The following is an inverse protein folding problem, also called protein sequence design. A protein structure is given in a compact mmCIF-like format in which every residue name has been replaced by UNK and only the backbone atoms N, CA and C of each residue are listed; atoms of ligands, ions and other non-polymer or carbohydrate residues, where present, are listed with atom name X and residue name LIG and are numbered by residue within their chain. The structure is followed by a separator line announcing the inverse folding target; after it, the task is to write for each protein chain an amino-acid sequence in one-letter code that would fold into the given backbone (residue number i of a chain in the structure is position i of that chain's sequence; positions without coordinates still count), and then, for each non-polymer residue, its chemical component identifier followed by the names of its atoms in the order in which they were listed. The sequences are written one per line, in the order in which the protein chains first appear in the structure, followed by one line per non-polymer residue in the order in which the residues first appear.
data_IF_010555846254
#
_entry.id   IF_010555846254
#
_cell.length_a   1.000
_cell.length_b   1.000
_cell.length_c   1.000
_cell.angle_alpha   90.00
_cell.angle_beta   90.00
_cell.angle_gamma   90.00
#
_symmetry.space_group_name_H-M   'P 1'
#
loop_
_entity.id
_entity.type
_entity.pdbx_description
1 polymer ?
#
# COMPACT_ATOMS: atom_id res chain seq x y z
N UNK A 1 60.48 11.57 2.57
CA UNK A 1 59.86 9.44 2.95
C UNK A 1 58.64 10.02 1.60
N UNK A 2 58.02 9.30 0.77
CA UNK A 2 56.98 8.65 -0.31
C UNK A 2 55.71 8.80 -0.05
N UNK A 3 54.66 9.57 -0.48
CA UNK A 3 53.16 8.90 0.47
C UNK A 3 53.03 7.39 0.59
N UNK A 4 53.43 6.86 -0.56
CA UNK A 4 52.47 5.48 -0.16
C UNK A 4 53.87 4.45 0.80
N UNK A 5 55.10 4.57 1.02
CA UNK A 5 55.85 4.51 1.88
C UNK A 5 55.51 4.68 3.89
N UNK A 6 54.77 6.43 3.66
CA UNK A 6 54.12 6.69 4.75
C UNK A 6 52.61 6.03 5.00
N UNK A 7 51.93 5.98 4.18
CA UNK A 7 51.07 4.95 4.47
C UNK A 7 51.26 3.62 4.98
N UNK A 8 52.06 3.07 4.12
CA UNK A 8 52.60 1.52 4.53
C UNK A 8 53.21 1.38 6.43
N UNK A 9 54.24 2.19 6.56
CA UNK A 9 54.72 2.66 7.63
C UNK A 9 53.20 2.54 8.88
N UNK A 10 52.31 3.63 9.00
CA UNK A 10 51.23 3.96 9.43
C UNK A 10 50.39 1.97 9.36
N UNK A 11 49.88 1.79 8.39
CA UNK A 11 49.63 0.54 8.02
C UNK A 11 50.07 -0.94 8.71
N UNK A 12 51.28 -0.56 9.17
CA UNK A 12 52.41 -1.90 9.53
C UNK A 12 52.39 -1.24 11.01
N UNK A 13 51.61 0.18 11.51
CA UNK A 13 51.38 0.04 13.01
C UNK A 13 50.33 0.07 13.41
N UNK A 14 49.17 -0.81 12.57
CA UNK A 14 48.02 -0.97 13.22
C UNK A 14 46.77 -0.37 12.13
N UNK A 15 47.01 1.14 11.75
CA UNK A 15 46.72 1.68 10.96
C UNK A 15 45.39 1.06 9.69
N UNK A 16 43.90 1.75 9.83
CA UNK A 16 43.69 1.27 8.30
C UNK A 16 43.96 2.02 7.43
N UNK A 17 44.56 1.48 5.94
CA UNK A 17 44.58 2.51 5.51
C UNK A 17 43.89 3.83 4.58
N UNK A 18 42.44 4.00 5.09
CA UNK A 18 42.12 4.86 5.03
C UNK A 18 42.19 5.80 6.06
N UNK A 19 42.27 5.44 7.37
CA UNK A 19 43.02 6.52 8.39
C UNK A 19 44.25 6.73 7.90
N UNK A 20 45.29 6.08 7.66
CA UNK A 20 46.37 6.39 7.48
C UNK A 20 46.37 7.90 6.56
N UNK A 21 45.91 7.43 5.17
CA UNK A 21 45.35 8.58 4.06
C UNK A 21 44.95 9.29 4.39
N UNK A 22 43.79 9.83 5.40
CA UNK A 22 43.54 10.68 6.00
C UNK A 22 44.44 11.24 6.71
N UNK A 23 45.01 10.81 7.63
CA UNK A 23 46.10 11.81 8.55
C UNK A 23 47.08 12.54 7.96
N UNK A 24 47.16 11.92 6.88
CA UNK A 24 48.60 12.23 5.97
C UNK A 24 48.02 13.16 4.40
N UNK A 25 46.58 13.88 4.76
CA UNK A 25 46.12 14.86 3.96
C UNK A 25 46.46 16.29 3.64
N UNK A 26 47.19 16.85 4.93
CA UNK A 26 47.71 17.89 4.55
C UNK A 26 49.11 18.12 4.62
N UNK A 27 50.08 17.02 4.66
CA UNK A 27 51.59 17.00 4.03
C UNK A 27 51.61 17.19 2.94
N UNK A 28 52.24 18.29 2.65
CA UNK A 28 52.79 18.16 1.51
C UNK A 28 54.13 17.03 1.11
N UNK A 29 54.10 16.46 0.00
CA UNK A 29 55.02 15.26 0.10
C UNK A 29 56.03 15.67 -1.29
N UNK A 30 55.70 16.57 -1.23
CA UNK A 30 56.91 17.21 -2.35
C UNK A 30 58.07 17.83 -2.08
N UNK A 31 58.02 18.22 -0.38
CA UNK A 31 59.20 18.43 0.74
C UNK A 31 60.13 17.60 1.23
N UNK A 32 59.18 15.94 0.45
CA UNK A 32 60.23 14.74 1.54
C UNK A 32 60.00 15.25 2.70
N UNK A 33 58.79 14.69 3.07
CA UNK A 33 58.52 14.86 5.09
C UNK A 33 59.20 13.38 5.42
N UNK A 34 60.34 14.29 6.77
CA UNK A 34 60.13 12.70 7.54
C UNK A 34 59.94 12.32 8.16
N UNK A 35 60.24 10.61 9.01
CA UNK A 35 59.23 10.02 9.50
C UNK A 35 58.58 11.08 10.74
N UNK A 36 59.47 11.74 11.48
CA UNK A 36 58.80 12.55 12.51
C UNK A 36 57.47 13.27 12.03
N UNK A 37 57.70 14.04 10.96
CA UNK A 37 56.42 14.77 10.77
C UNK A 37 54.94 13.81 10.23
N UNK A 38 55.59 12.63 10.01
CA UNK A 38 54.39 11.72 9.80
C UNK A 38 53.90 11.19 10.95
N UNK A 39 54.78 11.09 11.94
CA UNK A 39 54.07 10.38 12.94
C UNK A 39 53.34 11.52 14.01
N UNK A 40 53.77 12.81 13.83
CA UNK A 40 53.06 13.90 14.28
C UNK A 40 51.63 14.01 13.92
N UNK A 41 51.87 14.18 12.83
CA UNK A 41 50.40 14.31 11.76
C UNK A 41 49.21 12.86 12.04
N UNK A 42 49.99 12.14 12.38
CA UNK A 42 49.03 10.85 12.78
C UNK A 42 49.02 11.12 14.02
N UNK A 43 49.85 10.78 14.91
CA UNK A 43 49.06 11.77 16.36
C UNK A 43 48.25 12.79 16.41
N UNK A 44 48.10 13.86 15.87
CA UNK A 44 46.81 14.69 16.16
C UNK A 44 45.58 13.99 15.34
N UNK A 45 45.93 13.28 14.13
CA UNK A 45 44.36 12.58 13.54
C UNK A 45 44.11 11.51 14.62
N UNK A 46 44.93 10.73 15.78
CA UNK A 46 44.68 9.64 16.14
C UNK A 46 43.90 9.81 17.48
N UNK A 47 44.12 11.61 17.99
CA UNK A 47 43.26 11.73 19.32
C UNK A 47 42.14 12.45 18.78
N UNK A 48 41.78 13.79 19.07
CA UNK A 48 40.22 14.36 18.90
C UNK A 48 39.69 14.05 17.70
N UNK A 49 40.55 13.86 16.25
CA UNK A 49 39.64 13.52 15.41
C UNK A 49 39.18 12.59 14.59
N UNK A 50 39.93 11.67 15.16
CA UNK A 50 39.56 9.91 15.24
C UNK A 50 38.16 10.02 16.13
N UNK A 51 38.10 10.56 17.50
CA UNK A 51 37.00 10.18 18.42
C UNK A 51 36.03 11.04 17.81
N UNK A 52 35.96 12.38 17.52
CA UNK A 52 34.61 12.80 16.97
C UNK A 52 34.26 12.38 15.22
N UNK A 53 34.77 11.71 14.54
CA UNK A 53 34.71 11.15 13.51
C UNK A 53 34.10 9.81 14.08
N UNK A 54 34.58 9.03 14.91
CA UNK A 54 33.74 7.74 15.67
C UNK A 54 32.42 8.02 16.23
N UNK A 55 32.52 9.09 16.60
CA UNK A 55 31.02 9.92 17.29
C UNK A 55 30.22 10.11 16.49
N UNK A 56 30.23 10.48 15.11
CA UNK A 56 29.67 10.94 14.02
C UNK A 56 28.91 9.80 13.26
N UNK A 57 29.82 9.06 13.29
CA UNK A 57 29.25 7.81 12.29
C UNK A 57 28.73 6.59 13.01
N UNK A 58 29.13 6.78 14.59
CA UNK A 58 27.87 5.65 15.49
C UNK A 58 26.43 6.76 15.15
N UNK A 59 26.76 8.06 15.80
CA UNK A 59 24.97 9.07 15.09
C UNK A 59 24.40 8.73 13.81
N UNK A 60 25.40 8.68 13.20
CA UNK A 60 24.91 8.34 11.76
C UNK A 60 24.36 6.82 11.13
N UNK A 61 24.97 6.26 11.70
CA UNK A 61 24.62 4.66 11.87
C UNK A 61 22.85 4.39 12.54
N UNK A 62 23.28 4.96 13.60
CA UNK A 62 22.20 5.44 14.63
C UNK A 62 20.86 5.68 13.70
N UNK A 63 21.14 7.24 13.16
CA UNK A 63 20.48 7.45 11.80
C UNK A 63 19.58 6.33 10.85
N UNK A 64 20.52 6.06 9.83
CA UNK A 64 20.17 5.19 8.89
C UNK A 64 19.13 3.90 9.66
N UNK A 65 19.94 2.90 10.58
CA UNK A 65 19.18 2.13 11.23
C UNK A 65 17.26 3.06 11.56
N UNK A 66 17.33 4.02 11.88
CA UNK A 66 15.98 4.18 12.54
C UNK A 66 15.32 4.25 11.46
N UNK A 67 15.67 5.08 10.35
CA UNK A 67 15.16 5.57 9.25
C UNK A 67 14.53 4.60 8.29
N UNK A 68 15.59 3.17 8.43
CA UNK A 68 15.44 2.27 7.68
C UNK A 68 14.05 1.36 8.66
N UNK A 69 14.27 1.36 9.70
CA UNK A 69 12.81 0.65 10.32
C UNK A 69 11.37 1.75 10.24
N UNK A 70 11.37 2.54 9.91
CA UNK A 70 10.36 3.85 9.65
C UNK A 70 10.08 3.15 8.12
N UNK A 71 11.02 2.92 7.21
CA UNK A 71 10.94 2.92 5.80
C UNK A 71 9.99 1.28 5.66
N UNK A 72 10.34 0.82 6.28
CA UNK A 72 10.10 -1.36 6.17
C UNK A 72 8.73 -0.95 6.89
N UNK A 73 8.48 -0.88 7.75
CA UNK A 73 7.12 -0.67 8.43
C UNK A 73 6.13 0.15 7.29
N UNK A 74 6.39 1.75 6.71
CA UNK A 74 5.59 2.29 5.68
C UNK A 74 5.46 1.37 4.58
N UNK A 75 6.09 0.26 4.67
CA UNK A 75 6.35 -0.17 3.63
C UNK A 75 4.77 -1.70 3.26
N UNK A 76 5.63 -2.16 4.68
CA UNK A 76 4.32 -2.89 4.97
C UNK A 76 2.76 -2.55 4.90
N UNK A 77 2.89 -1.24 6.15
CA UNK A 77 1.18 -0.72 6.38
C UNK A 77 1.04 -0.33 5.17
N UNK A 78 1.58 0.38 3.84
CA UNK A 78 1.32 0.47 2.38
C UNK A 78 1.00 -0.95 1.85
N UNK A 79 1.55 -1.61 2.21
CA UNK A 79 1.02 -3.39 1.78
C UNK A 79 -0.22 -3.53 1.98
N UNK A 80 0.08 -4.12 2.84
CA UNK A 80 -1.81 -3.87 3.95
C UNK A 80 -2.82 -3.14 3.19
N UNK A 81 -2.95 -1.66 3.13
CA UNK A 81 -3.71 -1.20 2.93
C UNK A 81 -3.97 -1.26 1.19
N UNK A 82 -3.16 -1.52 0.23
CA UNK A 82 -3.09 -1.82 -0.73
C UNK A 82 -4.20 -3.41 -1.22
N UNK A 83 -3.75 -4.58 -0.36
CA UNK A 83 -4.81 -5.37 -0.43
C UNK A 83 -6.32 -5.44 -0.35
N UNK A 84 -6.08 -4.51 1.28
CA UNK A 84 -7.76 -3.75 1.31
C UNK A 84 -8.32 -3.47 0.66
N UNK A 85 -7.68 -1.91 -0.21
CA UNK A 85 -8.17 -1.58 -1.43
C UNK A 85 -8.67 -2.43 -2.47
N UNK A 86 -7.65 -3.59 -2.78
CA UNK A 86 -8.28 -4.17 -3.77
C UNK A 86 -9.42 -4.78 -3.49
N UNK A 87 -9.46 -5.66 -1.96
CA UNK A 87 -10.51 -6.64 -1.65
C UNK A 87 -11.52 -5.92 -1.75
N UNK A 88 -11.64 -4.40 -1.09
CA UNK A 88 -12.93 -3.32 -1.43
C UNK A 88 -13.58 -3.08 -2.65
N UNK A 89 -12.58 -2.91 -3.36
CA UNK A 89 -13.17 -2.69 -4.76
C UNK A 89 -13.56 -3.88 -5.59
N UNK A 90 -13.47 -5.38 -5.14
CA UNK A 90 -13.98 -6.25 -5.73
C UNK A 90 -14.91 -6.26 -5.02
N UNK A 91 -15.53 -6.52 -4.12
CA UNK A 91 -16.81 -6.24 -3.12
C UNK A 91 -17.90 -5.43 -3.71
N UNK A 92 -17.13 -4.19 -4.04
CA UNK A 92 -18.22 -3.21 -4.32
C UNK A 92 -18.28 -3.75 -5.93
N UNK A 93 -17.74 -4.07 -6.87
CA UNK A 93 -17.77 -4.37 -7.73
C UNK A 93 -19.14 -5.65 -8.14
N UNK A 94 -18.76 -6.42 -7.06
CA UNK A 94 -20.02 -7.69 -6.79
C UNK A 94 -21.11 -6.85 -6.76
N UNK A 95 -21.31 -6.37 -5.52
CA UNK A 95 -22.28 -5.18 -5.15
C UNK A 95 -23.03 -4.78 -6.19
N UNK A 96 -22.36 -3.81 -6.92
CA UNK A 96 -22.87 -3.34 -8.00
C UNK A 96 -23.87 -4.31 -9.24
N UNK A 97 -22.87 -4.89 -9.16
CA UNK A 97 -23.62 -6.07 -10.21
C UNK A 97 -24.63 -6.62 -9.67
N UNK A 98 -25.11 -6.92 -8.58
CA UNK A 98 -25.76 -7.58 -7.80
C UNK A 98 -27.14 -6.83 -7.82
N UNK A 99 -26.60 -5.40 -7.37
CA UNK A 99 -27.66 -4.44 -7.43
C UNK A 99 -28.27 -4.14 -8.59
N UNK A 100 -27.76 -4.13 -9.87
CA UNK A 100 -28.37 -3.95 -11.28
C UNK A 100 -29.29 -4.92 -11.68
N UNK A 101 -29.12 -6.53 -10.93
CA UNK A 101 -29.83 -7.28 -11.29
C UNK A 101 -31.03 -7.59 -10.73
N UNK A 102 -31.01 -7.27 -9.19
CA UNK A 102 -32.55 -6.78 -8.27
C UNK A 102 -33.35 -5.69 -9.01
N UNK A 103 -32.19 -4.68 -9.75
CA UNK A 103 -33.42 -3.61 -10.20
C UNK A 103 -34.19 -4.20 -11.71
N UNK A 104 -33.26 -5.34 -12.04
CA UNK A 104 -34.04 -5.33 -13.00
C UNK A 104 -34.99 -6.11 -13.14
N UNK A 105 -34.99 -7.37 -12.19
CA UNK A 105 -35.94 -7.97 -11.39
C UNK A 105 -37.28 -7.57 -10.55
N UNK A 106 -36.82 -6.54 -10.05
CA UNK A 106 -37.66 -5.39 -9.07
C UNK A 106 -38.72 -4.74 -10.75
N UNK A 107 -38.23 -4.39 -11.55
CA UNK A 107 -38.75 -3.46 -12.93
C UNK A 107 -39.64 -4.70 -13.75
N UNK A 108 -38.98 -6.03 -13.97
CA UNK A 108 -39.55 -7.09 -14.18
C UNK A 108 -41.08 -7.61 -13.60
N UNK A 109 -41.10 -7.78 -12.45
CA UNK A 109 -41.70 -8.01 -11.06
C UNK A 109 -42.57 -7.03 -11.35
N UNK A 110 -42.84 -5.71 -11.31
CA UNK A 110 -43.96 -4.62 -11.40
C UNK A 110 -44.05 -4.47 -12.61
N UNK A 111 -43.65 -4.89 -13.89
CA UNK A 111 -44.49 -5.10 -14.82
C UNK A 111 -45.52 -6.63 -15.18
N UNK A 112 -44.93 -7.48 -14.48
CA UNK A 112 -46.05 -8.40 -14.26
C UNK A 112 -47.01 -7.83 -13.23
N UNK A 113 -46.84 -7.50 -12.39
CA UNK A 113 -47.93 -7.23 -11.03
C UNK A 113 -49.08 -6.06 -12.17
N UNK A 114 -48.27 -5.15 -12.80
CA UNK A 114 -49.33 -4.34 -13.58
C UNK A 114 -50.03 -4.49 -14.83
N UNK A 115 -49.36 -6.26 -15.37
CA UNK A 115 -50.20 -6.96 -16.08
C UNK A 115 -51.16 -7.96 -15.35
N UNK A 116 -50.84 -8.03 -14.33
CA UNK A 116 -52.21 -8.62 -13.44
C UNK A 116 -53.22 -7.76 -13.04
N UNK A 117 -52.79 -6.83 -12.36
CA UNK A 117 -54.12 -6.02 -12.22
C UNK A 117 -54.89 -5.73 -13.80
N UNK A 118 -54.14 -5.29 -14.89
CA UNK A 118 -55.13 -4.90 -15.62
C UNK A 118 -55.66 -6.04 -15.98
N UNK A 119 -55.25 -7.54 -16.10
CA UNK A 119 -56.17 -8.57 -16.71
C UNK A 119 -57.28 -8.59 -15.42
N UNK A 120 -57.29 -8.64 -13.96
CA UNK A 120 -58.63 -8.62 -13.26
C UNK A 120 -59.52 -7.45 -13.34
N UNK A 121 -58.71 -6.14 -13.62
CA UNK A 121 -59.38 -5.10 -14.21
C UNK A 121 -60.46 -5.57 -15.12
N UNK A 122 -60.16 -6.14 -16.37
CA UNK A 122 -60.82 -6.53 -17.19
C UNK A 122 -61.52 -7.43 -17.09
N UNK A 123 -60.99 -8.72 -16.70
CA UNK A 123 -62.20 -9.57 -16.09
C UNK A 123 -63.67 -9.41 -14.85
N UNK A 124 -63.04 -8.41 -13.98
CA UNK A 124 -63.95 -7.59 -13.17
C UNK A 124 -64.86 -7.20 -14.42
N UNK A 125 -64.76 -6.27 -14.64
CA UNK A 125 -65.59 -5.56 -16.08
C UNK A 125 -66.49 -6.06 -17.21
N UNK A 126 -65.79 -7.37 -17.33
CA UNK A 126 -66.71 -8.59 -17.91
C UNK A 126 -67.82 -9.06 -17.15
N UNK A 127 -67.31 -9.34 -15.66
CA UNK A 127 -68.71 -9.82 -14.70
C UNK A 127 -69.31 -9.10 -14.36
N UNK A 128 -69.03 -7.68 -14.18
CA UNK A 128 -70.83 -6.62 -14.00
C UNK A 128 -71.18 -6.96 -15.11
N UNK A 129 -71.11 -7.13 -16.09
CA UNK A 129 -72.08 -7.13 -17.34
C UNK A 129 -73.33 -8.36 -16.96
N UNK A 130 -73.08 -9.20 -16.39
CA UNK A 130 -73.98 -10.21 -16.34
C UNK A 130 -75.05 -9.69 -15.05
N UNK A 131 -76.52 -10.27 -14.51
CA UNK A 131 -77.44 -10.54 -14.15
C UNK A 131 -76.68 -11.07 -12.53
N UNK A 132 -77.19 -10.77 -11.34
CA UNK A 132 -77.10 -11.42 -10.12
C UNK A 132 -76.86 -12.42 -10.29
N UNK A 133 -77.58 -13.51 -10.48
CA UNK A 133 -77.89 -14.87 -10.46
C UNK A 133 -77.16 -15.52 -11.36
N UNK A 134 -76.66 -15.01 -12.35
CA UNK A 134 -74.96 -15.37 -13.16
C UNK A 134 -73.80 -14.62 -12.80
N UNK A 135 -73.76 -13.73 -12.29
CA UNK A 135 -72.12 -13.42 -11.60
C UNK A 135 -72.20 -14.15 -10.58
N UNK A 136 -72.65 -15.04 -10.00
CA UNK A 136 -71.55 -16.07 -8.79
C UNK A 136 -71.39 -17.18 -9.90
N UNK A 137 -72.27 -17.53 -10.46
CA UNK A 137 -71.44 -18.70 -11.39
C UNK A 137 -70.59 -18.54 -12.17
N UNK A 138 -70.40 -17.21 -13.23
CA UNK A 138 -69.14 -16.72 -13.66
C UNK A 138 -67.90 -16.53 -12.74
N UNK A 139 -67.98 -15.79 -11.77
CA UNK A 139 -67.20 -15.47 -10.75
C UNK A 139 -66.19 -17.28 -9.98
N UNK A 140 -67.14 -18.17 -9.83
CA UNK A 140 -66.70 -19.54 -9.78
C UNK A 140 -65.86 -19.89 -10.68
N UNK A 141 -66.27 -20.06 -11.93
CA UNK A 141 -65.91 -20.06 -13.00
C UNK A 141 -64.46 -19.55 -13.50
N UNK A 142 -64.59 -18.11 -13.18
CA UNK A 142 -63.09 -17.25 -13.30
C UNK A 142 -61.93 -17.71 -12.08
N UNK A 143 -62.27 -17.67 -10.95
CA UNK A 143 -61.41 -18.02 -9.62
C UNK A 143 -61.24 -19.00 -9.88
N UNK A 144 -61.70 -20.64 -10.26
CA UNK A 144 -60.96 -21.86 -10.58
C UNK A 144 -59.95 -21.63 -12.09
N UNK A 145 -60.47 -20.35 -12.77
CA UNK A 145 -59.21 -20.56 -13.90
C UNK A 145 -58.10 -19.95 -13.45
N UNK A 146 -58.73 -18.94 -12.51
CA UNK A 146 -56.57 -17.97 -11.62
C UNK A 146 -56.03 -19.16 -10.94
N UNK A 147 -56.93 -19.88 -10.10
CA UNK A 147 -55.49 -21.23 -9.11
C UNK A 147 -54.51 -22.18 -9.79
N UNK A 148 -54.58 -22.10 -11.34
CA UNK A 148 -53.79 -23.07 -11.56
C UNK A 148 -55.06 -24.21 -12.33
#
# INVERSE_FOLDING_TARGET
MKKAEAIQLLVTEGWTKADASRALVDIDFSLNPDELIIRRASSSFAGQELYKRQRLQAAQKGMVTKRTKEVTLTQEVNRQLKTKSLRLTSKNQELTEVNSELQKDNKALKTYIDQIRLRLSLDMKQLLKFEDSEIRRELAKWFSKTQG
#
